data_IF_782391120304
#
_entry.id   IF_782391120304
#
_cell.length_a   1.000
_cell.length_b   1.000
_cell.length_c   1.000
_cell.angle_alpha   90.00
_cell.angle_beta   90.00
_cell.angle_gamma   90.00
#
_symmetry.space_group_name_H-M   'P 1'
#
loop_
_entity.id
_entity.type
_entity.pdbx_description
1 polymer ?
#
# COMPACT_ATOMS: atom_id res chain seq x y z
N UNK A 1 2.80 -8.52 13.71
CA UNK A 1 3.05 -7.84 12.52
C UNK A 1 4.83 -8.16 12.36
N UNK A 2 5.13 -8.68 11.07
CA UNK A 2 6.21 -8.92 10.66
C UNK A 2 6.49 -8.92 9.13
N UNK A 3 5.92 -8.71 8.25
CA UNK A 3 5.91 -8.07 7.42
C UNK A 3 4.84 -6.88 6.69
N UNK A 4 5.67 -6.11 6.06
CA UNK A 4 4.81 -4.93 6.00
C UNK A 4 4.92 -4.50 4.24
N UNK A 5 3.74 -4.39 3.70
CA UNK A 5 4.12 -3.35 2.01
C UNK A 5 3.78 -2.22 2.01
N UNK A 6 4.37 -0.99 1.56
CA UNK A 6 4.18 0.27 1.49
C UNK A 6 4.03 0.71 0.04
N UNK A 7 2.86 1.05 -0.24
CA UNK A 7 2.86 1.73 -1.73
C UNK A 7 2.84 2.95 -1.87
N UNK A 8 3.86 3.83 -2.41
CA UNK A 8 4.15 5.48 -2.14
C UNK A 8 4.75 5.66 -1.07
N UNK A 9 4.44 6.58 -0.72
CA UNK A 9 5.55 6.85 0.58
C UNK A 9 6.88 6.77 0.75
N UNK A 10 7.28 7.76 -0.47
CA UNK A 10 8.55 7.93 -1.21
C UNK A 10 9.40 8.80 -0.31
N UNK A 11 8.79 9.72 0.72
CA UNK A 11 9.32 10.33 1.73
C UNK A 11 9.89 9.02 2.76
N UNK A 12 9.44 8.67 2.66
CA UNK A 12 10.06 7.03 3.71
C UNK A 12 10.41 7.66 5.10
N UNK A 13 9.17 8.08 5.39
CA UNK A 13 8.60 8.54 6.86
C UNK A 13 8.12 7.36 7.50
N UNK A 14 6.68 6.26 6.89
CA UNK A 14 6.51 5.50 7.23
C UNK A 14 7.17 3.94 7.37
N UNK A 15 8.45 4.01 6.13
CA UNK A 15 9.32 2.99 6.77
C UNK A 15 10.00 3.53 7.87
N UNK A 16 10.71 4.52 8.42
CA UNK A 16 11.08 4.82 9.20
C UNK A 16 10.78 4.44 10.90
N UNK A 17 9.04 4.56 10.62
CA UNK A 17 8.17 4.20 11.71
C UNK A 17 8.03 3.45 11.83
N UNK A 18 7.98 1.91 10.53
CA UNK A 18 7.97 0.11 11.17
C UNK A 18 9.18 -0.25 11.33
N UNK A 19 10.53 0.71 10.46
CA UNK A 19 11.79 -0.18 11.23
C UNK A 19 12.26 0.19 12.81
N UNK A 20 11.25 0.98 13.36
CA UNK A 20 11.37 1.33 15.14
C UNK A 20 10.89 -0.44 15.93
N UNK A 21 10.42 -0.91 14.82
CA UNK A 21 9.56 -2.58 15.61
C UNK A 21 10.60 -3.62 15.20
N UNK A 22 11.07 -3.69 16.17
CA UNK A 22 11.85 -5.09 16.49
C UNK A 22 11.15 -6.65 15.83
N UNK A 23 10.64 -6.83 15.66
CA UNK A 23 9.58 -7.86 14.67
C UNK A 23 9.36 -7.76 13.71
N UNK A 24 9.58 -6.49 13.16
CA UNK A 24 10.17 -6.50 11.45
C UNK A 24 11.13 -7.63 11.04
N UNK A 25 10.53 -7.98 10.04
CA UNK A 25 11.62 -9.17 9.69
C UNK A 25 11.62 -8.14 7.58
N UNK A 26 10.57 -7.90 7.46
CA UNK A 26 10.47 -7.61 6.10
C UNK A 26 9.60 -6.22 5.93
N UNK A 27 10.23 -5.45 5.11
CA UNK A 27 9.50 -4.28 4.13
C UNK A 27 9.61 -3.99 2.95
N UNK A 28 8.56 -4.17 2.01
CA UNK A 28 8.57 -3.90 0.72
C UNK A 28 7.88 -2.75 0.39
N UNK A 29 8.60 -1.42 -0.05
CA UNK A 29 7.74 -0.01 -0.37
C UNK A 29 7.80 -0.16 -2.24
N UNK A 30 6.99 0.17 -2.59
CA UNK A 30 6.76 0.29 -4.24
C UNK A 30 6.25 2.06 -3.73
N UNK A 31 7.47 1.88 -5.17
CA UNK A 31 7.61 4.18 -5.23
C UNK A 31 7.47 4.59 -6.80
N UNK A 32 7.09 5.27 -7.10
CA UNK A 32 6.90 5.63 -9.04
C UNK A 32 8.53 6.36 -9.27
N UNK A 33 8.90 7.34 -8.27
CA UNK A 33 9.94 8.26 -8.05
C UNK A 33 11.34 8.41 -7.52
N UNK A 34 11.74 7.94 -7.88
CA UNK A 34 13.25 7.62 -7.31
C UNK A 34 13.33 9.33 -6.77
N UNK A 35 13.01 10.18 -7.60
CA UNK A 35 13.77 11.70 -7.06
C UNK A 35 12.96 12.11 -5.73
N UNK A 36 11.28 11.49 -5.79
CA UNK A 36 11.11 11.90 -4.23
C UNK A 36 11.57 11.10 -3.58
N UNK A 37 12.00 9.94 -3.23
CA UNK A 37 13.13 9.47 -2.28
C UNK A 37 14.28 10.35 -1.88
N UNK A 38 15.11 10.66 -2.95
CA UNK A 38 16.57 11.49 -2.98
C UNK A 38 16.37 12.67 -2.72
N UNK A 39 14.92 14.15 -2.75
CA UNK A 39 14.72 14.69 -2.84
C UNK A 39 14.28 14.85 -0.66
N UNK A 40 13.54 13.89 -0.41
CA UNK A 40 13.04 13.44 0.61
C UNK A 40 14.17 13.47 1.79
N UNK A 41 15.43 12.40 1.17
CA UNK A 41 16.56 11.75 1.94
C UNK A 41 17.52 13.59 2.04
N UNK A 42 17.45 14.52 0.96
CA UNK A 42 18.18 15.73 0.93
C UNK A 42 17.29 17.06 1.78
N UNK A 43 16.65 17.15 1.86
CA UNK A 43 15.91 17.99 2.53
C UNK A 43 15.43 17.65 3.58
N UNK A 44 14.45 16.71 3.96
CA UNK A 44 13.65 16.38 5.19
C UNK A 44 14.64 15.51 5.68
N UNK A 45 15.63 14.90 5.78
CA UNK A 45 16.27 13.82 6.51
C UNK A 45 16.36 12.41 6.34
N UNK A 46 14.77 12.26 5.54
CA UNK A 46 14.62 11.09 5.93
C UNK A 46 15.44 9.84 5.68
N UNK A 47 14.78 8.93 6.02
CA UNK A 47 16.23 7.80 5.94
C UNK A 47 15.67 6.47 4.85
N UNK A 48 16.15 6.08 3.81
CA UNK A 48 15.39 5.38 3.06
C UNK A 48 15.70 3.74 3.07
N UNK A 49 16.82 3.57 4.08
CA UNK A 49 17.33 2.90 4.71
C UNK A 49 17.69 1.24 3.48
N UNK A 50 18.47 2.21 2.37
CA UNK A 50 18.45 0.72 0.74
C UNK A 50 19.75 -0.13 1.78
N UNK A 51 20.51 0.33 2.65
CA UNK A 51 21.64 -0.66 3.47
C UNK A 51 21.02 -1.51 4.40
N UNK A 52 19.63 -1.86 4.55
CA UNK A 52 19.11 -2.66 6.28
C UNK A 52 18.39 -3.96 5.13
N UNK A 53 18.46 -5.01 5.25
CA UNK A 53 18.45 -6.67 4.24
C UNK A 53 17.15 -6.51 4.31
N UNK A 54 16.44 -5.85 5.82
CA UNK A 54 14.95 -6.19 6.01
C UNK A 54 14.17 -5.18 4.93
N UNK A 55 14.71 -4.33 4.18
CA UNK A 55 14.27 -3.15 3.56
C UNK A 55 14.43 -3.55 2.11
N UNK A 56 12.89 -3.69 1.19
CA UNK A 56 13.34 -4.08 -0.74
C UNK A 56 12.43 -2.65 -0.94
N UNK A 57 13.22 -2.27 -1.95
CA UNK A 57 12.72 -0.96 -3.13
C UNK A 57 12.10 -1.74 -4.47
N UNK A 58 11.06 -1.15 -4.62
CA UNK A 58 10.30 -1.43 -6.00
C UNK A 58 10.39 -0.24 -6.52
N UNK A 59 10.97 0.44 -7.55
CA UNK A 59 11.02 1.45 -8.38
C UNK A 59 10.25 1.51 -9.73
N UNK A 60 8.85 2.09 -9.89
CA UNK A 60 8.24 2.27 -11.46
C UNK A 60 6.81 2.55 -10.71
N UNK A 61 5.89 2.08 -12.40
CA UNK A 61 4.05 2.07 -12.08
C UNK A 61 3.93 0.89 -11.41
N UNK A 62 3.18 1.42 -10.33
CA UNK A 62 2.67 0.18 -9.32
C UNK A 62 2.29 -0.85 -9.72
N UNK A 63 1.06 -0.75 -11.22
CA UNK A 63 0.35 -1.78 -11.83
C UNK A 63 1.07 -2.59 -12.75
N UNK A 64 2.39 -2.33 -13.15
CA UNK A 64 3.24 -3.21 -13.92
C UNK A 64 4.52 -3.95 -12.64
N UNK A 65 5.03 -2.97 -11.21
CA UNK A 65 5.16 -4.03 -10.22
C UNK A 65 4.71 -4.78 -9.81
N UNK A 66 3.51 -4.47 -9.37
CA UNK A 66 2.39 -5.35 -8.93
C UNK A 66 2.42 -7.01 -9.67
N UNK A 67 2.50 -7.28 -11.00
CA UNK A 67 2.58 -7.92 -11.50
C UNK A 67 3.95 -8.85 -11.72
N UNK A 68 4.64 -7.81 -11.13
CA UNK A 68 6.46 -8.56 -11.18
C UNK A 68 6.89 -9.28 -9.72
N UNK A 69 6.19 -8.66 -8.42
CA UNK A 69 6.10 -9.26 -7.74
C UNK A 69 5.96 -10.61 -7.39
N UNK A 70 7.01 -10.81 -6.59
CA UNK A 70 6.91 -12.76 -6.02
C UNK A 70 5.87 -13.34 -5.91
N UNK A 71 5.36 -14.35 -5.88
CA UNK A 71 4.10 -15.10 -6.04
C UNK A 71 4.17 -14.97 -3.92
N UNK A 72 5.14 -15.33 -3.49
CA UNK A 72 5.23 -15.54 -1.96
C UNK A 72 4.57 -13.85 -1.33
N UNK A 73 4.39 -13.62 -2.53
CA UNK A 73 4.41 -11.59 -1.26
C UNK A 73 2.89 -11.47 -1.26
N UNK A 74 2.27 -12.76 -2.00
CA UNK A 74 0.54 -12.70 -2.02
C UNK A 74 -0.30 -13.25 -1.23
N UNK A 75 -0.79 -12.54 0.20
CA UNK A 75 -1.19 -13.48 1.07
C UNK A 75 -0.96 -13.17 2.20
N UNK A 76 0.53 -12.45 2.31
CA UNK A 76 1.80 -12.62 2.89
C UNK A 76 1.86 -11.30 3.78
N UNK A 77 1.73 -10.37 3.59
CA UNK A 77 1.80 -9.23 4.37
C UNK A 77 0.81 -9.10 5.15
N UNK A 78 1.11 -8.69 7.21
CA UNK A 78 0.22 -8.66 7.97
C UNK A 78 -0.23 -6.78 7.45
N UNK A 79 0.89 -6.19 7.58
CA UNK A 79 -0.09 -4.95 7.13
C UNK A 79 0.43 -4.09 5.71
N UNK A 80 -0.71 -3.83 4.80
CA UNK A 80 -0.33 -3.22 3.21
C UNK A 80 -1.06 -1.39 3.40
N UNK A 81 -0.10 -0.87 3.61
CA UNK A 81 -0.16 0.79 3.18
C UNK A 81 -0.33 1.42 2.07
N UNK A 82 -1.17 1.73 2.10
CA UNK A 82 -1.11 2.45 0.63
C UNK A 82 -1.33 4.01 0.93
N UNK A 83 -0.11 4.36 0.22
CA UNK A 83 -0.04 6.20 1.15
C UNK A 83 0.00 6.79 -0.75
N UNK A 84 -0.66 6.81 -1.40
CA UNK A 84 -1.08 7.58 -2.72
C UNK A 84 -2.08 8.58 -2.53
N UNK A 85 -1.59 9.51 -3.57
CA UNK A 85 -2.50 11.10 -3.40
C UNK A 85 -3.29 10.62 -4.64
N UNK A 86 -3.49 10.35 -4.97
CA UNK A 86 -4.05 10.13 -6.42
C UNK A 86 -5.50 8.97 -6.49
N UNK A 87 -6.85 8.90 -5.93
CA UNK A 87 -7.92 7.76 -6.01
C UNK A 87 -7.71 7.59 -7.64
N UNK A 88 -8.16 8.22 -8.98
CA UNK A 88 -7.94 7.76 -9.95
C UNK A 88 -7.15 6.44 -10.51
N UNK A 89 -5.96 6.56 -9.97
CA UNK A 89 -4.90 5.37 -10.49
C UNK A 89 -5.41 4.04 -9.72
N UNK A 90 -6.48 4.10 -8.26
CA UNK A 90 -6.44 2.42 -7.86
C UNK A 90 -7.64 2.12 -8.90
N UNK A 91 -8.27 2.59 -9.75
CA UNK A 91 -9.47 1.83 -10.29
C UNK A 91 -8.54 1.60 -11.57
N UNK A 92 -7.17 1.89 -11.46
CA UNK A 92 -6.66 1.27 -13.32
C UNK A 92 -6.40 0.26 -13.43
N UNK A 93 -6.71 -0.87 -14.59
CA UNK A 93 -6.92 -1.63 -14.54
C UNK A 93 -5.38 -2.53 -14.67
N UNK A 94 -5.16 -3.15 -14.17
CA UNK A 94 -3.46 -3.92 -13.87
C UNK A 94 -3.79 -5.30 -15.12
N UNK A 95 -4.77 -5.86 -14.59
CA UNK A 95 -4.79 -7.58 -15.64
C UNK A 95 -6.43 -7.02 -16.35
N UNK A 96 -6.99 -7.69 -17.44
CA UNK A 96 -8.29 -7.36 -17.59
C UNK A 96 -9.14 -7.28 -16.44
N UNK A 97 -9.46 -8.27 -15.34
CA UNK A 97 -10.17 -8.51 -14.09
C UNK A 97 -9.89 -8.09 -13.65
N UNK A 98 -8.16 -7.26 -12.99
CA UNK A 98 -8.18 -6.88 -11.69
C UNK A 98 -7.81 -5.01 -12.22
N UNK A 99 -8.38 -4.29 -10.75
CA UNK A 99 -7.89 -3.27 -10.63
C UNK A 99 -6.87 -3.18 -9.42
N UNK A 100 -5.60 -2.31 -9.54
CA UNK A 100 -4.51 -1.87 -8.95
C UNK A 100 -4.98 -1.98 -7.18
N UNK A 101 -6.49 -1.39 -7.19
CA UNK A 101 -7.12 -1.94 -5.99
C UNK A 101 -7.18 -3.03 -5.28
N UNK A 102 -7.76 -3.81 -6.43
CA UNK A 102 -8.43 -5.43 -5.93
C UNK A 102 -6.76 -5.87 -5.74
N UNK A 103 -5.80 -5.98 -6.65
CA UNK A 103 -4.23 -6.46 -6.94
C UNK A 103 -3.70 -6.04 -5.63
N UNK A 104 -3.59 -5.06 -4.50
CA UNK A 104 -3.01 -4.67 -3.45
C UNK A 104 -3.95 -5.26 -2.71
N UNK A 105 -4.99 -5.61 -2.90
CA UNK A 105 -6.01 -6.39 -1.42
C UNK A 105 -5.11 -7.82 -1.21
N UNK A 106 -4.73 -8.54 -2.38
CA UNK A 106 -4.45 -9.89 -2.72
C UNK A 106 -2.96 -9.90 -1.84
N UNK A 107 -2.57 -8.44 -1.07
CA UNK A 107 -1.31 -8.73 -0.77
C UNK A 107 -1.12 -8.63 0.83
N UNK A 108 -2.50 -8.67 1.15
CA UNK A 108 -3.24 -8.93 2.65
C UNK A 108 -3.08 -10.34 3.15
N UNK A 109 -2.68 -10.85 4.29
CA UNK A 109 -2.15 -12.00 4.99
C UNK A 109 -3.77 -11.72 5.36
N UNK A 110 -4.29 -13.61 5.70
CA UNK A 110 -5.83 -13.61 6.06
C UNK A 110 -6.36 -12.83 7.84
N UNK A 111 -5.18 -12.69 8.34
CA UNK A 111 -4.90 -11.86 9.51
C UNK A 111 -4.95 -9.86 9.26
N UNK A 112 -4.51 -10.02 8.60
CA UNK A 112 -3.83 -9.02 7.92
C UNK A 112 -4.67 -7.37 7.79
N UNK A 113 -3.88 -6.57 7.73
CA UNK A 113 -4.95 -5.31 7.46
C UNK A 113 -4.28 -4.45 6.05
N UNK A 114 -5.16 -3.79 5.67
CA UNK A 114 -4.96 -3.07 4.44
C UNK A 114 -4.96 -1.50 4.93
N UNK A 115 -4.85 -0.52 4.55
CA UNK A 115 -4.67 0.99 5.65
C UNK A 115 -4.64 1.70 4.21
N UNK A 116 -5.81 2.54 4.17
CA UNK A 116 -5.55 3.75 2.76
C UNK A 116 -5.48 4.82 3.50
N UNK A 117 -4.82 6.16 3.32
CA UNK A 117 -4.58 7.49 3.58
C UNK A 117 -6.12 7.79 2.75
N UNK A 118 -6.82 8.76 3.59
CA UNK A 118 -8.46 9.48 2.98
C UNK A 118 -9.44 8.07 3.68
N UNK A 119 -10.32 8.93 2.75
CA UNK A 119 -11.89 8.32 3.44
C UNK A 119 -12.53 7.53 2.00
N UNK A 120 -12.01 6.36 2.43
CA UNK A 120 -11.75 5.00 1.47
C UNK A 120 -13.36 4.14 2.03
N UNK A 121 -13.53 4.20 2.84
CA UNK A 121 -14.37 3.22 3.84
C UNK A 121 -15.71 2.29 3.15
N UNK A 122 -16.05 3.13 1.75
CA UNK A 122 -17.02 2.23 1.33
C UNK A 122 -16.45 1.48 -0.13
N UNK A 123 -15.27 1.80 -0.85
CA UNK A 123 -14.14 1.08 -1.24
C UNK A 123 -13.61 0.14 -0.99
N UNK A 124 -13.12 0.20 0.72
CA UNK A 124 -12.81 -0.81 1.74
C UNK A 124 -13.83 -1.93 1.96
N UNK A 125 -14.98 -1.78 2.34
CA UNK A 125 -16.08 -2.56 2.43
C UNK A 125 -16.53 -3.42 1.27
N UNK A 126 -16.40 -2.97 0.35
CA UNK A 126 -16.78 -3.85 -0.90
C UNK A 126 -15.63 -4.88 -0.98
N UNK A 127 -14.47 -4.90 -0.37
CA UNK A 127 -13.10 -6.05 -0.35
C UNK A 127 -12.84 -6.24 0.92
N UNK A 128 -13.43 -5.71 2.11
CA UNK A 128 -12.80 -6.60 3.20
C UNK A 128 -14.13 -6.80 4.18
N UNK A 129 -14.70 -7.80 4.96
CA UNK A 129 -15.13 -8.02 5.60
C UNK A 129 -15.72 -7.33 6.90
N UNK A 130 -14.42 -6.46 7.13
CA UNK A 130 -14.59 -5.50 8.32
C UNK A 130 -13.45 -4.46 8.27
N UNK A 131 -14.30 -3.08 7.93
CA UNK A 131 -13.90 -1.40 7.98
C UNK A 131 -14.00 -1.02 9.22
N UNK A 132 -12.77 0.20 8.89
CA UNK A 132 -12.88 1.13 10.28
C UNK A 132 -12.23 2.16 8.94
N UNK A 133 -13.14 2.95 9.92
CA UNK A 133 -12.60 4.60 9.12
C UNK A 133 -12.12 5.61 10.34
N UNK A 134 -10.99 5.84 10.99
CA UNK A 134 -10.37 6.80 11.70
C UNK A 134 -10.25 8.26 11.08
N UNK A 135 -11.02 8.80 11.44
CA UNK A 135 -10.84 10.51 11.35
C UNK A 135 -10.60 11.32 12.51
N UNK A 136 -9.35 12.02 12.13
CA UNK A 136 -8.69 12.77 12.52
C UNK A 136 -9.04 14.69 12.56
N UNK A 137 -9.38 15.22 13.34
CA UNK A 137 -9.44 16.82 13.46
C UNK A 137 -8.18 17.16 13.88
N UNK A 138 -8.43 18.86 13.13
CA UNK A 138 -7.45 19.66 13.44
C UNK A 138 -6.01 18.94 13.42
N UNK A 139 -5.77 18.43 11.94
CA UNK A 139 -4.18 18.12 11.94
C UNK A 139 -3.39 19.66 11.18
N UNK A 140 -2.76 19.71 12.13
CA UNK A 140 -1.84 20.97 11.16
C UNK A 140 -1.82 21.18 9.46
N UNK A 141 -1.81 22.51 9.16
CA UNK A 141 -1.78 22.61 7.51
C UNK A 141 -2.85 21.83 6.89
N UNK A 142 -3.19 20.54 7.05
CA UNK A 142 -3.98 19.83 6.13
C UNK A 142 -5.16 19.63 6.83
N UNK A 143 -5.69 20.74 8.25
CA UNK A 143 -7.13 20.71 8.40
C UNK A 143 -7.42 19.45 8.60
N UNK A 144 -7.85 18.12 8.57
CA UNK A 144 -8.50 16.82 8.55
C UNK A 144 -7.50 15.76 8.01
N UNK A 145 -7.08 14.33 8.57
CA UNK A 145 -7.32 13.53 8.10
C UNK A 145 -7.99 12.12 7.96
N UNK A 146 -7.69 11.24 7.46
CA UNK A 146 -8.58 10.14 7.57
C UNK A 146 -7.53 8.80 7.15
N UNK A 147 -7.71 7.48 7.79
CA UNK A 147 -7.45 6.50 7.38
C UNK A 147 -8.35 5.86 7.36
N UNK A 148 -8.74 4.73 6.61
CA UNK A 148 -9.70 3.89 5.95
C UNK A 148 -9.16 2.47 6.36
N UNK A 149 -9.38 1.78 6.78
CA UNK A 149 -8.65 0.12 7.66
C UNK A 149 -9.79 -1.08 7.25
N UNK A 150 -9.31 -1.62 6.46
CA UNK A 150 -9.53 -3.05 6.06
C UNK A 150 -9.32 -4.56 6.14
N UNK A 151 -9.43 -5.37 6.71
CA UNK A 151 -9.16 -6.80 7.29
C UNK A 151 -10.54 -7.57 6.95
N UNK A 152 -9.90 -9.18 6.60
CA UNK A 152 -11.32 -10.20 6.61
C UNK A 152 -11.38 -10.97 7.94
N UNK A 153 -10.71 -10.94 8.80
CA UNK A 153 -10.62 -11.34 9.76
C UNK A 153 -10.14 -10.58 11.14
N UNK A 154 -9.23 -9.78 10.95
CA UNK A 154 -8.65 -8.76 12.47
C UNK A 154 -10.12 -8.52 13.37
N UNK A 155 -10.16 -8.46 14.19
CA UNK A 155 -11.26 -7.49 15.22
C UNK A 155 -10.41 -6.20 15.44
N UNK A 156 -10.91 -4.95 14.59
CA UNK A 156 -10.25 -3.55 14.46
C UNK A 156 -10.89 -3.14 16.19
N UNK A 157 -12.54 -3.13 16.22
CA UNK A 157 -12.99 -3.06 17.74
C UNK A 157 -11.89 -3.51 19.04
N UNK A 158 -11.43 -4.49 18.95
CA UNK A 158 -10.81 -4.73 20.47
C UNK A 158 -9.59 -4.97 20.27
N UNK A 159 -9.10 -3.69 20.76
CA UNK A 159 -7.38 -3.56 21.09
C UNK A 159 -6.88 -4.40 22.10
N UNK A 160 -5.77 -5.29 21.45
CA UNK A 160 -5.52 -6.20 22.48
C UNK A 160 -4.37 -5.04 23.54
N UNK A 161 -5.20 -5.04 24.47
CA UNK A 161 -3.78 -3.56 25.34
C UNK A 161 -2.91 -4.24 25.99
N UNK A 162 -2.77 -5.90 26.09
CA UNK A 162 -1.24 -6.67 26.79
C UNK A 162 -0.53 -6.17 25.32
N UNK A 163 -0.99 -6.39 24.46
CA UNK A 163 0.08 -6.08 23.39
C UNK A 163 0.55 -4.92 22.91
N UNK A 164 -0.57 -3.65 23.48
CA UNK A 164 -0.14 -2.52 22.90
C UNK A 164 0.74 -1.74 24.32
N UNK A 165 0.89 -2.15 25.46
CA UNK A 165 2.09 -2.34 26.55
C UNK A 165 3.11 -2.62 26.05
N UNK A 166 3.52 -3.13 25.09
CA UNK A 166 5.17 -4.07 25.25
C UNK A 166 5.57 -3.20 24.30
N UNK A 167 5.01 -2.09 23.38
CA UNK A 167 5.21 -0.63 22.53
C UNK A 167 5.29 0.33 23.21
N UNK A 168 5.04 0.50 24.45
CA UNK A 168 5.27 1.94 25.10
C UNK A 168 6.64 2.27 24.72
N UNK A 169 7.55 1.63 25.07
CA UNK A 169 8.79 1.92 24.61
C UNK A 169 9.62 2.51 23.34
N UNK A 170 8.97 2.36 22.27
CA UNK A 170 8.78 2.70 21.21
C UNK A 170 8.02 4.23 20.91
N UNK A 171 9.21 5.13 20.80
CA UNK A 171 8.40 6.24 20.40
C UNK A 171 8.44 6.85 19.32
N UNK A 172 7.37 6.64 18.77
CA UNK A 172 6.49 7.05 17.66
C UNK A 172 6.74 8.54 17.31
N UNK A 173 6.51 8.96 15.89
CA UNK A 173 6.66 10.49 15.53
C UNK A 173 4.76 10.77 16.01
N UNK A 174 3.86 10.11 15.88
CA UNK A 174 2.61 10.34 16.90
C UNK A 174 3.02 10.52 18.26
N UNK A 175 3.52 9.91 19.47
CA UNK A 175 3.50 10.95 20.40
C UNK A 175 4.20 11.64 20.85
N UNK A 176 5.18 12.57 19.79
CA UNK A 176 5.66 13.58 19.94
C UNK A 176 4.42 14.82 19.49
N UNK A 177 3.23 14.35 18.87
CA UNK A 177 2.00 15.18 18.06
C UNK A 177 1.12 15.29 19.55
N UNK A 178 1.11 13.64 19.92
CA UNK A 178 -0.39 13.19 20.45
C UNK A 178 -0.17 11.90 21.41
N UNK A 179 -0.55 12.28 23.07
CA UNK A 179 -0.56 11.09 23.67
C UNK A 179 -0.78 10.13 23.58
N UNK A 180 -0.51 9.03 23.08
CA UNK A 180 -0.63 7.30 23.03
C UNK A 180 -1.68 7.10 23.81
N UNK A 181 -3.38 6.75 23.56
CA UNK A 181 -4.23 6.57 24.13
C UNK A 181 -3.92 5.72 25.55
N UNK A 182 -4.26 6.27 26.76
CA UNK A 182 -4.03 5.77 27.79
C UNK A 182 -5.03 4.68 28.30
N UNK A 183 -6.20 4.45 27.84
CA UNK A 183 -7.48 3.88 27.92
C UNK A 183 -7.59 3.30 27.20
N UNK A 184 -9.02 2.38 27.02
CA UNK A 184 -9.90 2.17 26.42
C UNK A 184 -10.50 3.28 25.30
N UNK A 185 -11.06 4.03 26.03
CA UNK A 185 -11.87 4.97 25.55
C UNK A 185 -11.33 5.53 24.36
N UNK A 186 -9.79 5.76 24.87
CA UNK A 186 -9.23 6.57 24.24
C UNK A 186 -8.86 5.58 22.46
N UNK A 187 -9.38 4.57 22.81
CA UNK A 187 -8.99 3.69 21.52
C UNK A 187 -10.01 4.07 20.37
N UNK A 188 -11.57 4.35 21.23
CA UNK A 188 -12.03 4.61 19.89
C UNK A 188 -12.63 6.13 19.26
N UNK A 189 -11.28 7.32 20.49
CA UNK A 189 -11.45 8.44 20.20
C UNK A 189 -11.50 8.91 19.00
N UNK A 190 -10.86 8.42 17.99
CA UNK A 190 -10.62 8.81 16.15
C UNK A 190 -11.59 7.79 15.65
N UNK A 191 -12.27 6.79 16.13
CA UNK A 191 -12.99 5.88 15.37
C UNK A 191 -14.31 6.57 14.64
N UNK A 192 -14.26 7.22 13.42
CA UNK A 192 -15.74 7.38 13.05
C UNK A 192 -16.85 6.58 12.20
N UNK A 193 -16.46 5.29 11.65
CA UNK A 193 -17.14 4.61 10.96
C UNK A 193 -16.86 3.58 11.24
N UNK A 194 -17.41 2.14 11.92
CA UNK A 194 -17.32 0.83 11.52
C UNK A 194 -18.13 -0.10 11.02
N UNK A 195 -17.85 -0.87 9.99
CA UNK A 195 -18.93 -1.88 9.25
C UNK A 195 -17.92 -3.72 9.30
N UNK A 196 -19.20 -4.35 9.35
CA UNK A 196 -18.96 -5.70 9.29
C UNK A 196 -20.11 -5.91 8.40
N UNK A 197 -19.26 -6.97 6.84
CA UNK A 197 -20.08 -7.13 5.74
C UNK A 197 -19.41 -8.57 6.02
N UNK A 198 -19.60 -9.13 4.85
CA UNK A 198 -19.48 -10.59 4.11
C UNK A 198 -18.89 -10.56 2.49
N UNK A 199 -17.95 -9.28 2.77
CA UNK A 199 -17.62 -9.08 1.27
C UNK A 199 -16.81 -10.25 0.31
N UNK A 200 -16.18 -11.56 1.51
CA UNK A 200 -15.75 -12.45 0.74
C UNK A 200 -16.67 -13.45 0.27
N UNK A 201 -18.16 -13.53 0.82
CA UNK A 201 -19.01 -14.55 -0.01
C UNK A 201 -19.66 -13.93 -1.16
N UNK A 202 -19.41 -12.81 -1.54
CA UNK A 202 -20.01 -11.65 -2.82
C UNK A 202 -19.27 -12.22 -4.23
N UNK A 203 -18.30 -13.39 -3.91
CA UNK A 203 -17.60 -13.72 -4.80
C UNK A 203 -16.79 -12.33 -5.89
N UNK A 204 -16.44 -11.22 -4.71
CA UNK A 204 -15.73 -10.17 -5.58
C UNK A 204 -14.44 -10.17 -5.00
N UNK A 205 -13.99 -11.03 -4.22
CA UNK A 205 -12.35 -11.48 -3.32
C UNK A 205 -12.34 -12.25 -4.21
N UNK A 206 -10.90 -12.59 -5.35
CA UNK A 206 -10.46 -13.63 -5.90
C UNK A 206 -9.38 -14.22 -4.89
N UNK A 207 -9.48 -15.33 -5.24
CA UNK A 207 -8.57 -16.34 -4.47
C UNK A 207 -7.12 -16.23 -4.44
N UNK A 208 -6.79 -15.81 -3.13
CA UNK A 208 -5.32 -14.90 -2.90
C UNK A 208 -3.79 -15.83 -3.72
N UNK A 209 -4.00 -17.35 -3.55
CA UNK A 209 -3.74 -18.67 -3.95
C UNK A 209 -3.06 -18.64 -5.36
N UNK A 210 -3.56 -17.89 -6.54
CA UNK A 210 -2.84 -17.71 -7.69
C UNK A 210 -3.20 -16.17 -8.73
N UNK A 211 -1.91 -15.79 -8.24
CA UNK A 211 -1.70 -14.30 -8.46
C UNK A 211 -1.63 -14.41 -9.75
N UNK A 212 -2.30 -13.36 -10.52
CA UNK A 212 -2.40 -13.23 -11.96
C UNK A 212 -0.85 -13.24 -12.56
N UNK A 213 -0.62 -13.97 -13.36
CA UNK A 213 0.55 -13.54 -14.44
C UNK A 213 0.33 -13.01 -15.67
N UNK A 214 1.25 -12.18 -16.03
CA UNK A 214 1.67 -11.83 -17.34
C UNK A 214 1.49 -12.78 -18.56
N UNK A 215 1.32 -13.91 -18.51
CA UNK A 215 1.17 -15.17 -19.08
C UNK A 215 -0.18 -15.51 -19.36
N UNK A 216 -1.10 -15.74 -18.30
CA UNK A 216 -2.74 -15.97 -18.39
C UNK A 216 -3.35 -14.30 -19.05
N UNK A 217 -2.30 -12.81 -19.02
CA UNK A 217 -3.33 -12.07 -19.27
C UNK A 217 -2.53 -12.36 -21.19
N UNK A 218 -1.71 -12.59 -21.39
CA UNK A 218 -1.35 -12.97 -22.50
C UNK A 218 -1.93 -13.85 -23.69
N UNK A 219 -1.97 -15.18 -22.72
CA UNK A 219 -3.12 -16.38 -23.44
C UNK A 219 -4.82 -15.64 -23.41
N UNK A 220 -5.09 -15.03 -22.64
CA UNK A 220 -6.40 -14.63 -22.31
C UNK A 220 -6.83 -12.75 -23.87
N UNK A 221 -5.41 -12.26 -23.77
CA UNK A 221 -5.70 -11.40 -24.80
C UNK A 221 -5.45 -11.86 -26.04
N UNK A 222 -4.69 -13.05 -26.56
CA UNK A 222 -4.28 -13.86 -27.78
C UNK A 222 -6.33 -14.24 -28.29
N UNK A 223 -7.37 -14.66 -27.28
CA UNK A 223 -7.88 -15.14 -27.46
C UNK A 223 -8.90 -14.37 -27.86
N UNK A 224 -9.00 -13.07 -27.27
CA UNK A 224 -9.55 -11.55 -27.76
C UNK A 224 -8.93 -10.72 -28.98
N UNK A 225 -8.12 -10.99 -29.19
CA UNK A 225 -7.26 -10.70 -30.24
C UNK A 225 -8.09 -10.84 -31.87
N UNK A 226 -8.35 -11.91 -31.57
CA UNK A 226 -9.29 -12.41 -32.89
C UNK A 226 -10.76 -11.59 -33.21
N UNK A 227 -11.01 -10.56 -31.79
CA UNK A 227 -12.19 -9.99 -32.45
C UNK A 227 -12.04 -8.28 -32.23
N UNK A 228 -10.81 -7.67 -32.27
CA UNK A 228 -10.74 -6.49 -32.08
C UNK A 228 -9.19 -6.36 -32.83
N UNK A 229 -9.47 -5.87 -34.36
CA UNK A 229 -8.40 -5.55 -34.80
C UNK A 229 -7.82 -4.07 -34.57
N UNK A 230 -6.61 -3.41 -34.46
CA UNK A 230 -6.08 -2.16 -34.36
C UNK A 230 -5.21 -1.55 -32.95
N UNK A 231 -4.61 -1.33 -32.43
CA UNK A 231 -3.36 -0.30 -32.81
C UNK A 231 -2.83 -0.38 -32.49
N UNK A 232 -1.44 -1.30 -32.20
CA UNK A 232 -0.29 -0.66 -31.13
C UNK A 232 1.02 0.40 -31.41
N UNK A 233 0.65 1.40 -30.41
CA UNK A 233 1.79 2.36 -30.65
C UNK A 233 3.06 1.51 -30.12
N UNK A 234 3.81 1.29 -30.74
CA UNK A 234 5.60 0.78 -30.05
C UNK A 234 6.01 2.36 -29.88
N UNK A 235 6.28 2.25 -28.44
CA UNK A 235 7.42 3.44 -28.15
C UNK A 235 8.99 2.80 -27.65
N UNK A 236 9.95 3.01 -28.57
CA UNK A 236 10.83 2.81 -28.66
C UNK A 236 11.91 3.92 -28.40
N UNK A 237 12.48 3.58 -26.98
CA UNK A 237 13.30 4.52 -26.27
C UNK A 237 14.73 3.89 -26.82
N UNK A 238 15.04 4.70 -28.05
CA UNK A 238 16.36 4.55 -28.59
C UNK A 238 17.78 5.34 -27.70
N UNK A 239 18.61 4.74 -26.86
CA UNK A 239 19.37 5.79 -25.97
C UNK A 239 20.51 6.48 -27.39
N UNK A 240 20.60 7.36 -27.40
CA UNK A 240 21.18 8.11 -28.25
C UNK A 240 22.63 8.80 -27.38
N UNK A 241 23.65 7.54 -27.53
CA UNK A 241 25.55 7.86 -27.58
C UNK A 241 25.99 8.66 -27.97
N UNK A 242 26.24 9.78 -27.24
CA UNK A 242 27.56 10.88 -28.66
C UNK A 242 27.03 11.62 -29.52
N UNK A 243 26.47 13.15 -29.27
CA UNK A 243 26.11 13.81 -30.25
C UNK A 243 27.19 14.83 -29.60
N UNK A 244 28.29 15.02 -30.46
CA UNK A 244 29.30 16.00 -30.48
C UNK A 244 29.21 17.11 -31.52
N UNK A 245 28.14 17.66 -31.33
CA UNK A 245 28.60 18.70 -32.82
C UNK A 245 28.89 20.24 -32.08
N UNK A 246 29.80 20.79 -32.37
CA UNK A 246 30.38 22.11 -32.30
C UNK A 246 29.86 23.11 -33.01
N UNK A 247 29.88 24.77 -31.89
CA UNK A 247 29.37 25.43 -32.84
C UNK A 247 29.73 26.48 -33.44
N UNK A 248 29.77 26.82 -35.01
CA UNK A 248 30.43 27.92 -35.28
C UNK A 248 29.58 28.52 -35.63
#
# INVERSE_FOLDING_TARGET
VRRVAILGGGDSLMLQEMMKYDTIEKVVQLELDQMVVRKSHKYFASQPLFHDDRVEWWFGNAATSLLMLPSEYFGSFDIVFVDLSESGFMSETVTHDLTVWEMMSQLVAPEGILVKNEIYHETMSNLFDRTMLIYYEHVPIVKSWALSIGSNRMDLLQPNITSMKKWDKIKTVWDGFNPTPKDFDDHFKYVHDYQINNAQDTGKCLDAKQPPTREDDKRKKEMQKDKDEALAGILLILEAKKTSESIE
#
